data_IF_167909818027
#
_entry.id   IF_167909818027
#
_cell.length_a   1.000
_cell.length_b   1.000
_cell.length_c   1.000
_cell.angle_alpha   90.00
_cell.angle_beta   90.00
_cell.angle_gamma   90.00
#
_symmetry.space_group_name_H-M   'P 1'
#
loop_
_entity.id
_entity.type
_entity.pdbx_description
1 polymer ?
#
# COMPACT_ATOMS: atom_id res chain seq x y z
N UNK A 1 31.55 -6.25 3.95
CA UNK A 1 30.17 -7.00 3.95
C UNK A 1 29.88 -7.51 2.47
N UNK A 2 29.06 -8.67 2.46
CA UNK A 2 28.46 -8.79 1.49
C UNK A 2 27.44 -8.43 0.67
N UNK A 3 27.09 -7.79 -0.82
CA UNK A 3 26.09 -7.11 -1.27
C UNK A 3 25.36 -7.34 -1.18
N UNK A 4 24.93 -8.87 -0.73
CA UNK A 4 23.23 -9.35 -0.07
C UNK A 4 23.06 -8.38 1.09
N UNK A 5 23.70 -8.57 1.92
CA UNK A 5 23.97 -7.27 3.37
C UNK A 5 23.46 -6.04 2.63
N UNK A 6 23.89 -5.01 1.93
CA UNK A 6 23.63 -4.18 1.58
C UNK A 6 22.06 -4.33 0.93
N UNK A 7 21.80 -5.12 0.14
CA UNK A 7 20.43 -4.96 -0.61
C UNK A 7 19.58 -5.16 0.68
N UNK A 8 19.89 -6.56 1.61
CA UNK A 8 18.64 -6.61 2.61
C UNK A 8 18.82 -5.52 3.73
N UNK A 9 19.55 -4.74 3.71
CA UNK A 9 19.24 -3.06 4.51
C UNK A 9 19.04 -2.31 4.33
N UNK A 10 18.39 -2.17 2.41
CA UNK A 10 17.98 -0.96 1.62
C UNK A 10 16.11 -1.87 1.58
N UNK A 11 16.22 -2.56 1.52
CA UNK A 11 14.59 -3.15 1.37
C UNK A 11 13.65 -3.07 2.33
N UNK A 12 14.28 -2.75 3.50
CA UNK A 12 13.13 -2.59 4.37
C UNK A 12 12.57 -1.29 4.33
N UNK A 13 13.76 -0.16 3.63
CA UNK A 13 13.27 1.13 3.30
C UNK A 13 12.23 1.25 2.31
N UNK A 14 12.24 0.26 1.26
CA UNK A 14 11.65 0.25 -0.64
C UNK A 14 10.46 -0.13 0.17
N UNK A 15 9.97 -1.38 0.90
CA UNK A 15 8.88 -2.03 1.67
C UNK A 15 8.11 -0.51 2.30
N UNK A 16 8.52 0.40 3.40
CA UNK A 16 8.24 1.30 3.99
C UNK A 16 7.62 2.41 3.39
N UNK A 17 8.59 2.74 2.47
CA UNK A 17 8.06 3.83 1.14
C UNK A 17 6.82 3.04 0.03
N UNK A 18 6.62 2.24 0.01
CA UNK A 18 5.26 1.54 -0.71
C UNK A 18 4.23 0.99 0.34
N UNK A 19 4.37 0.81 1.58
CA UNK A 19 3.37 0.99 2.47
C UNK A 19 2.99 2.26 2.83
N UNK A 20 3.91 3.58 2.40
CA UNK A 20 2.99 4.86 2.76
C UNK A 20 2.15 5.29 1.39
N UNK A 21 2.69 4.70 0.27
CA UNK A 21 2.26 4.88 -1.07
C UNK A 21 0.68 3.98 -1.04
N UNK A 22 0.49 2.51 -0.48
CA UNK A 22 -0.90 1.97 -0.38
C UNK A 22 -1.47 2.57 0.49
N UNK A 23 -1.23 3.36 1.19
CA UNK A 23 -2.01 3.98 2.09
C UNK A 23 -2.37 5.01 1.69
N UNK A 24 -2.06 6.11 0.76
CA UNK A 24 -2.26 7.26 0.38
C UNK A 24 -3.38 6.78 -0.81
N UNK A 25 -2.93 5.86 -1.90
CA UNK A 25 -3.87 4.99 -2.85
C UNK A 25 -5.19 4.78 -1.97
N UNK A 26 -5.43 4.27 -1.03
CA UNK A 26 -6.35 3.77 -0.62
C UNK A 26 -7.36 4.78 0.37
N UNK A 27 -6.77 6.16 0.66
CA UNK A 27 -7.09 7.36 1.12
C UNK A 27 -8.00 8.24 0.03
N UNK A 28 -7.08 7.87 -1.04
CA UNK A 28 -7.57 8.93 -2.18
C UNK A 28 -8.67 8.50 -2.75
N UNK A 29 -8.59 7.09 -2.55
CA UNK A 29 -9.49 5.89 -3.78
C UNK A 29 -11.03 6.28 -2.85
N UNK A 30 -10.81 6.04 -1.38
CA UNK A 30 -11.80 6.24 -0.48
C UNK A 30 -12.72 7.62 -0.70
N UNK A 31 -11.84 8.27 -0.75
CA UNK A 31 -12.15 10.02 -0.78
C UNK A 31 -13.10 10.03 -2.16
N UNK A 32 -12.67 9.93 -3.29
CA UNK A 32 -12.93 9.69 -4.44
C UNK A 32 -14.45 8.89 -4.63
N UNK A 33 -14.34 7.66 -3.84
CA UNK A 33 -15.81 6.80 -3.74
C UNK A 33 -17.06 8.05 -2.80
N UNK A 34 -16.20 8.78 -2.16
CA UNK A 34 -17.53 9.56 -1.38
C UNK A 34 -17.82 10.71 -1.91
N UNK A 35 -16.86 11.06 -2.68
CA UNK A 35 -17.78 12.37 -3.54
C UNK A 35 -18.36 11.79 -4.84
N UNK A 36 -17.65 10.75 -5.56
CA UNK A 36 -18.60 10.56 -7.28
C UNK A 36 -19.95 10.27 -6.70
N UNK A 37 -20.87 10.95 -7.64
CA UNK A 37 -22.72 10.92 -7.68
C UNK A 37 -22.31 8.94 -9.04
N UNK A 38 -21.59 8.72 -9.23
CA UNK A 38 -21.76 7.88 -10.32
C UNK A 38 -21.42 6.52 -9.81
N UNK A 39 -22.45 5.81 -9.51
CA UNK A 39 -22.70 4.62 -8.86
C UNK A 39 -21.94 3.29 -9.23
N UNK A 40 -21.42 3.33 -10.60
CA UNK A 40 -20.18 2.44 -11.14
C UNK A 40 -18.90 2.98 -10.94
N UNK A 41 -18.83 4.28 -10.70
CA UNK A 41 -17.33 5.00 -10.02
C UNK A 41 -16.68 4.24 -8.61
N UNK A 42 -18.16 4.35 -8.27
CA UNK A 42 -18.32 4.34 -6.40
C UNK A 42 -17.83 3.06 -6.28
N UNK A 43 -18.57 1.89 -7.00
CA UNK A 43 -17.93 0.95 -6.72
C UNK A 43 -16.46 0.36 -6.97
N UNK A 44 -16.01 0.69 -7.83
CA UNK A 44 -14.97 0.72 -8.71
C UNK A 44 -13.84 1.36 -7.52
N UNK A 45 -13.89 2.97 -6.79
CA UNK A 45 -12.68 3.28 -6.42
C UNK A 45 -12.88 2.84 -4.85
N UNK A 46 -14.08 1.82 -4.50
CA UNK A 46 -13.65 1.39 -3.18
C UNK A 46 -13.21 0.00 -3.22
N UNK A 47 -13.41 -0.98 -4.59
CA UNK A 47 -12.63 -2.08 -4.96
C UNK A 47 -11.30 -1.29 -4.94
N UNK A 48 -11.18 -0.45 -5.68
CA UNK A 48 -9.56 0.28 -5.49
C UNK A 48 -8.54 0.55 -4.30
N UNK A 49 -9.03 1.34 -3.30
CA UNK A 49 -9.32 1.13 -1.85
C UNK A 49 -9.09 0.19 -0.92
N UNK A 50 -9.85 -0.98 -1.06
CA UNK A 50 -9.52 -2.14 -0.89
C UNK A 50 -8.21 -2.66 -1.18
N UNK A 51 -8.09 -2.71 -2.42
CA UNK A 51 -6.56 -3.13 -3.06
C UNK A 51 -5.64 -2.59 -1.75
N UNK A 52 -5.41 -1.27 -1.37
CA UNK A 52 -4.32 -0.79 -1.06
C UNK A 52 -4.13 -1.11 0.47
N UNK A 53 -5.65 -1.76 1.32
CA UNK A 53 -5.85 -1.99 2.37
C UNK A 53 -4.84 -3.27 2.29
N UNK A 54 -5.29 -4.58 1.54
CA UNK A 54 -4.66 -5.54 1.47
C UNK A 54 -2.97 -5.04 0.92
N UNK A 55 -2.61 -4.91 0.33
CA UNK A 55 -1.45 -4.69 -0.23
C UNK A 55 -0.48 -3.87 0.74
N UNK A 56 -0.98 -3.39 1.63
CA UNK A 56 -0.47 -2.75 3.23
C UNK A 56 -0.61 -3.83 4.39
N UNK A 57 -1.53 -4.09 4.38
CA UNK A 57 -1.50 -5.59 5.74
C UNK A 57 -0.32 -5.92 4.86
N UNK A 58 -0.23 -6.63 3.51
CA UNK A 58 1.22 -7.68 3.54
C UNK A 58 2.23 -7.26 3.58
N UNK A 59 2.72 -6.14 3.05
CA UNK A 59 3.50 -5.07 3.04
C UNK A 59 4.04 -4.72 4.48
N UNK A 60 3.19 -4.77 6.08
CA UNK A 60 3.25 -4.56 7.07
C UNK A 60 4.02 -5.95 7.63
N UNK A 61 3.15 -7.02 7.50
CA UNK A 61 3.39 -8.14 8.02
C UNK A 61 5.33 -8.75 7.43
N UNK A 62 5.18 -8.41 5.99
CA UNK A 62 6.71 -8.57 5.62
C UNK A 62 7.46 -7.26 6.14
N UNK A 63 7.80 -6.43 6.87
CA UNK A 63 8.84 -5.62 7.79
C UNK A 63 8.48 -5.98 9.08
N UNK A 64 7.27 -6.64 9.20
CA UNK A 64 7.77 -7.30 10.76
C UNK A 64 8.41 -8.47 10.95
N UNK A 65 8.35 -9.34 9.69
CA UNK A 65 8.97 -10.91 9.65
C UNK A 65 10.71 -10.22 9.71
N UNK A 66 11.29 -8.68 9.09
CA UNK A 66 12.40 -8.31 8.56
C UNK A 66 13.07 -7.85 10.09
N UNK A 67 11.91 -7.27 10.70
CA UNK A 67 12.69 -6.45 12.17
C UNK A 67 13.00 -7.51 13.05
#
# INVERSE_FOLDING_TARGET
PTPSVVINASLPLALRDQFVWEQRWERANQQAAETTSDACLKELYQELAQDGVLHAATIRSLLEQMG
#
